data_IF_527005392286
#
_entry.id   IF_527005392286
#
_cell.length_a   1.000
_cell.length_b   1.000
_cell.length_c   1.000
_cell.angle_alpha   90.00
_cell.angle_beta   90.00
_cell.angle_gamma   90.00
#
_symmetry.space_group_name_H-M   'P 1'
#
loop_
_entity.id
_entity.type
_entity.pdbx_description
1 polymer ?
#
# COMPACT_ATOMS: atom_id res chain seq x y z
N UNK A 1 -28.45 -21.47 9.17
CA UNK A 1 -28.13 -20.28 9.32
C UNK A 1 -26.59 -20.01 8.46
N UNK A 2 -26.94 -19.10 7.28
CA UNK A 2 -25.14 -18.96 7.24
C UNK A 2 -24.64 -18.13 7.97
N UNK A 3 -23.52 -18.22 8.56
CA UNK A 3 -22.78 -17.64 9.24
C UNK A 3 -22.15 -16.83 8.50
N UNK A 4 -23.29 -15.43 8.95
CA UNK A 4 -22.58 -13.90 8.06
C UNK A 4 -21.19 -13.56 8.75
N UNK A 5 -20.32 -13.83 7.51
CA UNK A 5 -18.82 -13.09 8.17
C UNK A 5 -19.45 -12.08 8.86
N UNK A 6 -18.44 -11.99 10.23
CA UNK A 6 -18.29 -10.59 11.18
C UNK A 6 -17.35 -10.27 11.05
N UNK A 7 -17.47 -8.44 10.66
CA UNK A 7 -15.76 -7.61 11.03
C UNK A 7 -15.31 -8.09 12.40
N UNK A 8 -13.98 -8.24 12.09
CA UNK A 8 -13.07 -8.78 13.44
C UNK A 8 -12.48 -7.62 13.38
N UNK A 9 -12.73 -6.60 13.42
CA UNK A 9 -11.96 -5.10 13.94
C UNK A 9 -12.85 -5.16 15.07
N UNK A 10 -11.63 -4.69 16.80
CA UNK A 10 -12.32 -4.91 17.93
C UNK A 10 -11.75 -3.23 18.38
N UNK A 11 -12.65 -3.17 19.20
CA UNK A 11 -12.36 -1.59 19.64
C UNK A 11 -11.75 -2.03 21.02
N UNK A 12 -12.01 -3.03 22.35
CA UNK A 12 -11.54 -2.64 23.49
C UNK A 12 -11.96 -4.20 23.74
N UNK A 13 -11.24 -5.56 23.98
CA UNK A 13 -11.50 -6.45 24.49
C UNK A 13 -10.40 -6.94 24.96
N UNK A 14 -10.30 -7.26 26.56
CA UNK A 14 -9.56 -8.49 26.99
C UNK A 14 -8.95 -9.36 27.08
N UNK A 15 -9.92 -9.98 25.29
CA UNK A 15 -9.65 -11.40 25.03
C UNK A 15 -10.98 -12.45 26.13
N UNK A 16 -11.86 -11.40 26.58
CA UNK A 16 -12.78 -12.38 27.19
C UNK A 16 -14.21 -12.54 26.51
N UNK A 17 -13.87 -12.53 25.49
CA UNK A 17 -15.25 -12.77 24.27
C UNK A 17 -14.34 -13.85 23.33
N UNK A 18 -14.40 -15.09 24.23
CA UNK A 18 -13.30 -16.16 23.43
C UNK A 18 -14.26 -16.75 22.30
N UNK A 19 -14.17 -16.96 20.86
CA UNK A 19 -15.12 -18.01 20.03
C UNK A 19 -15.40 -19.65 20.61
N UNK A 20 -16.58 -19.80 20.26
CA UNK A 20 -17.16 -21.34 20.77
C UNK A 20 -15.50 -22.31 20.17
N UNK A 21 -15.27 -23.04 20.93
CA UNK A 21 -14.00 -23.89 20.80
C UNK A 21 -12.45 -23.39 21.18
N UNK A 22 -12.34 -22.30 21.42
CA UNK A 22 -10.83 -21.83 21.96
C UNK A 22 -10.72 -22.08 23.31
N UNK A 23 -9.62 -22.69 23.47
CA UNK A 23 -9.33 -23.08 25.16
C UNK A 23 -8.18 -21.75 25.95
N UNK A 24 -7.61 -21.09 24.61
CA UNK A 24 -6.52 -19.72 25.65
C UNK A 24 -6.80 -18.75 24.15
N UNK A 25 -6.52 -18.16 24.41
CA UNK A 25 -5.77 -16.60 23.84
C UNK A 25 -4.59 -16.30 23.96
N UNK A 26 -4.02 -15.38 22.70
CA UNK A 26 -2.41 -14.91 22.84
C UNK A 26 -2.49 -13.38 22.57
N UNK A 27 -1.86 -12.43 23.05
CA UNK A 27 -1.44 -11.02 22.58
C UNK A 27 0.09 -11.15 21.92
N UNK A 28 -0.59 -10.76 20.64
CA UNK A 28 0.66 -9.99 19.80
C UNK A 28 0.52 -8.81 19.28
N UNK A 29 1.54 -8.05 19.68
CA UNK A 29 2.01 -6.28 19.80
C UNK A 29 1.73 -5.15 20.66
N UNK A 30 1.51 -4.07 20.94
CA UNK A 30 2.20 -3.07 19.84
C UNK A 30 3.37 -3.82 19.59
N UNK A 31 4.33 -3.78 20.32
CA UNK A 31 6.02 -4.26 20.11
C UNK A 31 6.28 -5.36 20.02
N UNK A 32 6.22 -6.27 18.83
CA UNK A 32 6.38 -7.52 18.56
C UNK A 32 7.66 -7.69 17.59
N UNK A 33 8.23 -8.40 17.04
CA UNK A 33 9.34 -8.53 16.11
C UNK A 33 8.44 -9.05 14.66
N UNK A 34 7.31 -9.66 14.48
CA UNK A 34 6.26 -10.34 13.74
C UNK A 34 5.41 -9.08 13.61
N UNK A 35 5.21 -7.78 14.00
CA UNK A 35 4.63 -6.74 13.73
C UNK A 35 5.60 -5.00 13.51
N UNK A 36 6.27 -5.45 12.81
CA UNK A 36 6.69 -4.35 11.93
C UNK A 36 6.33 -2.94 12.09
N UNK A 37 4.74 -2.92 12.32
CA UNK A 37 3.83 -1.42 12.52
C UNK A 37 3.28 -1.91 13.53
N UNK A 38 3.37 -0.89 14.26
CA UNK A 38 2.07 -1.28 15.68
C UNK A 38 0.82 -1.61 15.19
N UNK A 39 0.86 -2.54 15.42
CA UNK A 39 -0.83 -3.41 15.61
C UNK A 39 -0.85 -4.50 16.65
N UNK A 40 -1.91 -4.70 17.01
CA UNK A 40 -2.23 -5.41 18.22
C UNK A 40 -3.47 -6.32 17.68
N UNK A 41 -2.67 -7.60 17.52
CA UNK A 41 -3.27 -9.32 17.57
C UNK A 41 -4.37 -9.99 18.61
N UNK A 42 -5.05 -10.26 18.49
CA UNK A 42 -5.79 -10.95 19.77
C UNK A 42 -6.25 -12.26 18.82
N UNK A 43 -5.30 -13.77 19.33
CA UNK A 43 -5.75 -14.90 18.89
C UNK A 43 -6.21 -15.84 19.56
N UNK A 44 -7.10 -16.32 19.24
CA UNK A 44 -7.36 -17.51 19.56
C UNK A 44 -7.27 -18.68 19.10
N UNK A 45 -6.85 -19.40 20.18
CA UNK A 45 -6.60 -20.89 19.63
C UNK A 45 -6.91 -22.20 20.83
N UNK A 46 -6.96 -23.14 19.99
CA UNK A 46 -7.15 -24.35 20.55
C UNK A 46 -5.73 -25.22 20.41
N UNK A 47 -5.59 -25.99 21.36
CA UNK A 47 -4.00 -26.13 21.63
C UNK A 47 -2.85 -25.08 20.75
N UNK A 48 -2.41 -25.62 19.57
CA UNK A 48 -1.36 -24.84 18.34
C UNK A 48 -2.51 -24.42 17.23
N UNK A 49 -4.02 -24.74 17.15
CA UNK A 49 -3.99 -24.34 15.84
C UNK A 49 -5.36 -22.71 16.21
N UNK A 50 -5.36 -22.28 15.34
CA UNK A 50 -6.21 -20.86 15.29
C UNK A 50 -7.42 -20.92 14.96
N UNK A 51 -8.11 -20.77 15.81
CA UNK A 51 -9.76 -21.05 15.69
C UNK A 51 -10.24 -19.22 15.25
N UNK A 52 -9.89 -18.63 15.54
CA UNK A 52 -10.00 -16.90 15.19
C UNK A 52 -8.84 -15.61 15.33
N UNK A 53 -8.71 -14.96 14.60
CA UNK A 53 -8.00 -13.50 15.06
C UNK A 53 -8.68 -12.81 14.92
N UNK A 54 -8.46 -11.65 15.34
CA UNK A 54 -8.74 -10.28 15.62
C UNK A 54 -7.77 -9.22 15.74
N UNK A 55 -8.00 -8.32 15.17
CA UNK A 55 -7.09 -7.05 15.00
C UNK A 55 -7.21 -5.74 15.85
N UNK A 56 -6.45 -5.50 16.36
CA UNK A 56 -6.70 -3.81 16.90
C UNK A 56 -5.29 -2.99 16.30
N UNK A 57 -5.83 -1.73 15.25
CA UNK A 57 -4.97 -1.07 14.85
C UNK A 57 -5.40 0.68 15.48
N UNK A 58 -5.00 1.67 15.32
CA UNK A 58 -4.73 3.06 15.29
C UNK A 58 -3.44 3.52 16.35
N UNK A 59 -2.51 3.13 16.64
CA UNK A 59 -1.67 2.99 17.54
C UNK A 59 -0.59 3.85 16.74
N UNK A 60 -0.41 4.55 15.26
CA UNK A 60 0.77 5.14 14.66
C UNK A 60 -0.63 6.01 14.05
N UNK A 61 -1.86 6.70 14.63
CA UNK A 61 -2.71 7.46 13.70
C UNK A 61 -2.03 9.20 14.18
N UNK A 62 -1.33 9.56 12.92
CA UNK A 62 -0.81 11.03 12.92
C UNK A 62 -2.01 11.78 12.02
N UNK A 63 -3.61 11.81 12.26
CA UNK A 63 -4.42 12.99 11.53
C UNK A 63 -3.98 13.60 10.18
N UNK A 64 -3.15 13.46 9.25
CA UNK A 64 -2.98 13.25 8.07
C UNK A 64 -4.17 14.11 7.37
N UNK A 65 -5.28 13.31 6.95
CA UNK A 65 -6.69 14.09 6.29
C UNK A 65 -6.94 15.18 7.60
N UNK A 66 -6.96 15.28 8.99
CA UNK A 66 -7.20 16.46 9.14
C UNK A 66 -6.07 17.75 9.30
N UNK A 67 -4.78 17.58 9.10
CA UNK A 67 -4.05 18.30 8.56
C UNK A 67 -3.88 18.83 7.35
N UNK A 68 -4.42 17.94 6.65
CA UNK A 68 -4.44 18.55 4.78
C UNK A 68 -5.80 19.77 5.23
N UNK A 69 -6.68 19.66 5.65
CA UNK A 69 -7.98 20.43 6.02
C UNK A 69 -7.34 22.11 6.36
N UNK A 70 -6.11 21.98 7.02
CA UNK A 70 -5.65 23.24 7.23
C UNK A 70 -4.72 24.05 6.34
N UNK A 71 -4.14 23.22 5.41
CA UNK A 71 -3.39 23.18 4.93
C UNK A 71 -3.37 23.18 3.22
N UNK A 72 -2.71 24.30 2.52
CA UNK A 72 -3.06 24.30 0.79
C UNK A 72 -2.82 23.48 0.20
N UNK A 73 -3.85 23.43 -1.03
CA UNK A 73 -3.52 22.27 -1.73
C UNK A 73 -2.16 21.80 -2.60
N UNK A 74 -1.32 23.04 -2.80
CA UNK A 74 0.34 23.07 -2.63
C UNK A 74 0.74 22.22 -1.59
N UNK A 75 0.85 22.69 -0.49
CA UNK A 75 1.48 22.20 0.93
C UNK A 75 1.35 20.82 1.13
N UNK A 76 -0.31 20.36 0.69
CA UNK A 76 -0.27 18.92 0.76
C UNK A 76 0.25 17.74 0.05
N UNK A 77 0.43 18.68 -1.32
CA UNK A 77 1.48 17.46 -2.34
C UNK A 77 2.56 17.36 -1.46
N UNK A 78 3.17 17.79 -0.47
CA UNK A 78 4.42 17.01 0.09
C UNK A 78 3.89 16.29 1.41
N UNK A 79 2.62 16.59 1.89
CA UNK A 79 2.22 15.83 3.35
C UNK A 79 1.59 14.34 2.84
N UNK A 80 0.88 14.45 1.73
CA UNK A 80 0.39 13.57 1.46
C UNK A 80 0.99 12.06 1.08
N UNK A 81 2.20 12.11 0.73
CA UNK A 81 3.40 10.81 0.57
C UNK A 81 3.60 10.46 1.50
N UNK A 82 3.82 11.32 3.00
CA UNK A 82 3.98 10.53 3.81
C UNK A 82 2.22 10.29 4.54
N UNK A 83 1.35 9.47 4.29
CA UNK A 83 0.39 8.76 4.13
C UNK A 83 1.31 7.29 4.57
N UNK A 84 2.22 7.32 3.88
CA UNK A 84 2.60 5.74 3.85
C UNK A 84 3.95 5.90 3.77
N UNK A 85 4.91 5.19 4.24
CA UNK A 85 6.01 4.94 3.86
C UNK A 85 6.59 4.41 2.96
N UNK A 86 6.31 3.94 2.22
CA UNK A 86 6.50 3.29 1.20
C UNK A 86 5.94 2.97 -0.18
N UNK A 87 4.49 3.71 -0.11
CA UNK A 87 3.81 3.85 -1.29
C UNK A 87 3.49 5.26 -1.23
N UNK A 88 4.44 5.95 -1.54
CA UNK A 88 4.33 7.68 -0.93
C UNK A 88 4.46 8.16 -2.84
N UNK A 89 4.86 7.65 -3.73
CA UNK A 89 4.52 8.15 -5.00
C UNK A 89 3.08 8.11 -5.60
N UNK A 90 2.50 6.48 -5.34
CA UNK A 90 0.68 6.48 -5.88
C UNK A 90 0.13 7.54 -4.77
N UNK A 91 0.44 7.45 -3.59
CA UNK A 91 -0.82 8.32 -2.46
C UNK A 91 -0.49 9.79 -3.52
N UNK A 92 0.93 10.45 -3.72
CA UNK A 92 0.88 11.69 -4.64
C UNK A 92 0.18 11.72 -6.01
N UNK A 93 0.18 10.81 -6.70
CA UNK A 93 0.00 10.98 -7.82
C UNK A 93 -1.69 10.73 -7.92
N UNK A 94 -2.69 10.07 -6.86
CA UNK A 94 -4.06 9.94 -6.53
C UNK A 94 -4.07 11.22 -6.11
N UNK A 95 -3.28 11.97 -5.34
CA UNK A 95 -3.95 12.76 -4.99
C UNK A 95 -3.90 14.19 -6.02
N UNK A 96 -2.60 14.28 -6.93
CA UNK A 96 -2.49 15.18 -7.76
C UNK A 96 -2.86 15.23 -8.93
N UNK A 97 -3.98 14.11 -9.37
CA UNK A 97 -4.98 13.45 -10.19
C UNK A 97 -6.83 14.30 -9.59
N UNK A 98 -6.47 14.10 -8.14
CA UNK A 98 -8.03 15.00 -7.40
C UNK A 98 -8.03 16.15 -7.82
N UNK A 99 -6.47 17.08 -7.19
CA UNK A 99 -6.21 18.50 -7.83
C UNK A 99 -6.64 18.79 -9.15
N UNK A 100 -5.84 18.28 -9.63
CA UNK A 100 -6.12 18.33 -11.37
C UNK A 100 -7.42 18.10 -12.21
N UNK A 101 -8.27 17.32 -11.40
CA UNK A 101 -9.82 17.02 -11.99
C UNK A 101 -10.42 18.28 -11.79
N UNK A 102 -10.32 18.64 -10.14
CA UNK A 102 -11.36 20.14 -9.55
C UNK A 102 -10.36 21.03 -9.96
N UNK A 103 -9.44 21.48 -10.74
CA UNK A 103 -9.01 22.56 -11.05
C UNK A 103 -8.91 22.95 -12.52
N UNK A 104 -9.83 21.61 -13.40
CA UNK A 104 -9.52 21.71 -14.87
C UNK A 104 -8.17 21.70 -15.75
N UNK A 105 -7.24 20.86 -15.33
CA UNK A 105 -6.13 21.13 -15.62
C UNK A 105 -6.04 20.06 -16.20
N UNK A 106 -6.82 18.61 -16.09
CA UNK A 106 -5.92 17.43 -16.34
C UNK A 106 -5.69 17.20 -17.86
N UNK A 107 -5.96 17.98 -19.07
CA UNK A 107 -6.20 18.15 -20.32
C UNK A 107 -4.94 18.49 -20.64
N UNK A 108 -4.69 19.72 -19.75
CA UNK A 108 -3.15 20.27 -20.01
C UNK A 108 -1.79 19.77 -19.68
N UNK A 109 -1.95 18.49 -19.10
CA UNK A 109 -0.96 17.58 -18.42
C UNK A 109 -0.15 16.83 -19.95
N UNK A 110 1.01 17.16 -19.97
CA UNK A 110 1.57 16.78 -20.82
C UNK A 110 2.12 15.09 -21.09
N UNK A 111 2.53 14.41 -22.13
CA UNK A 111 2.42 13.30 -22.12
C UNK A 111 3.93 12.97 -21.26
N UNK A 112 4.54 13.32 -21.57
CA UNK A 112 5.79 13.86 -21.14
C UNK A 112 6.27 13.38 -19.81
N UNK A 113 4.91 14.30 -19.02
CA UNK A 113 4.75 14.79 -17.61
C UNK A 113 4.08 13.30 -16.98
N UNK A 114 3.07 12.65 -18.02
CA UNK A 114 2.95 11.18 -17.41
C UNK A 114 3.68 10.31 -17.57
N UNK A 115 4.61 10.31 -18.41
CA UNK A 115 5.29 9.30 -18.43
C UNK A 115 6.52 9.19 -17.53
N UNK A 116 6.77 10.22 -16.81
CA UNK A 116 7.28 10.61 -15.63
C UNK A 116 7.06 10.22 -15.07
N UNK A 117 5.46 10.19 -14.41
CA UNK A 117 4.62 9.90 -13.31
C UNK A 117 4.45 8.26 -13.53
N UNK A 118 4.47 7.71 -14.42
CA UNK A 118 4.00 6.29 -14.47
C UNK A 118 5.52 5.65 -13.94
N UNK A 119 7.00 6.01 -14.56
CA UNK A 119 8.23 5.72 -14.13
C UNK A 119 8.12 6.05 -12.55
N UNK A 120 7.85 6.77 -12.07
CA UNK A 120 7.97 6.58 -10.39
C UNK A 120 6.94 5.79 -10.35
N UNK A 121 5.69 5.25 -10.72
CA UNK A 121 5.07 4.77 -9.46
C UNK A 121 5.43 3.04 -10.11
N UNK A 122 5.81 2.52 -11.40
CA UNK A 122 6.70 1.48 -11.42
C UNK A 122 7.56 0.96 -10.91
N UNK A 123 8.84 2.32 -10.59
CA UNK A 123 9.65 2.34 -9.58
C UNK A 123 8.91 2.49 -8.29
N UNK A 124 8.62 2.54 -7.56
CA UNK A 124 7.75 2.45 -6.31
C UNK A 124 7.18 0.65 -6.44
N UNK A 125 6.69 0.42 -6.92
CA UNK A 125 6.04 -0.95 -7.26
C UNK A 125 7.43 -2.36 -7.05
N UNK A 126 8.24 -1.77 -7.90
CA UNK A 126 9.57 -2.67 -7.61
C UNK A 126 10.13 -2.26 -6.54
N UNK A 127 10.27 -1.54 -6.08
CA UNK A 127 11.19 -1.65 -4.75
C UNK A 127 10.22 -1.81 -3.53
N UNK A 128 9.15 -1.90 -3.82
CA UNK A 128 8.03 -2.33 -2.70
C UNK A 128 7.71 -3.34 -2.62
N UNK A 129 8.03 -3.93 -3.60
CA UNK A 129 7.90 -5.54 -4.02
C UNK A 129 8.99 -6.38 -3.34
N UNK A 130 9.86 -6.07 -4.18
CA UNK A 130 11.35 -6.45 -3.59
C UNK A 130 11.64 -6.50 -2.38
N UNK A 131 11.46 -5.61 -1.60
CA UNK A 131 11.25 -5.10 0.14
C UNK A 131 10.34 -6.20 0.48
N UNK A 132 9.32 -6.25 0.31
CA UNK A 132 8.02 -7.19 0.82
C UNK A 132 8.56 -8.51 0.91
N UNK A 133 8.54 -9.14 -0.24
CA UNK A 133 9.25 -10.53 -0.17
C UNK A 133 10.49 -11.17 0.35
N UNK A 134 11.20 -9.99 0.42
CA UNK A 134 12.67 -9.87 1.53
C UNK A 134 12.34 -10.63 2.74
N UNK A 135 10.93 -9.81 3.25
CA UNK A 135 10.84 -9.52 4.44
C UNK A 135 9.94 -11.14 4.89
N UNK A 136 8.71 -11.56 3.82
CA UNK A 136 8.67 -12.45 3.57
C UNK A 136 9.44 -13.69 3.77
N UNK A 137 10.53 -13.69 3.49
CA UNK A 137 11.59 -14.91 3.55
C UNK A 137 12.32 -14.62 5.07
N UNK A 138 12.09 -13.64 5.44
CA UNK A 138 12.61 -13.36 6.83
C UNK A 138 11.44 -14.18 7.95
N UNK A 139 10.35 -13.58 7.80
CA UNK A 139 9.56 -14.64 8.20
C UNK A 139 9.11 -16.35 8.48
N UNK A 140 9.64 -16.27 7.12
CA UNK A 140 9.67 -17.91 6.84
C UNK A 140 10.79 -18.61 7.34
N UNK A 141 11.52 -17.89 7.91
CA UNK A 141 13.63 -18.04 8.58
C UNK A 141 14.75 -18.24 7.53
N UNK A 142 14.53 -17.62 6.44
CA UNK A 142 15.62 -17.34 5.41
C UNK A 142 16.19 -16.37 4.92
N UNK A 143 17.01 -15.72 6.10
CA UNK A 143 17.74 -14.50 5.99
C UNK A 143 18.39 -14.35 4.79
N UNK A 144 18.94 -15.65 4.17
CA UNK A 144 19.72 -15.15 3.22
C UNK A 144 19.26 -13.88 1.77
N UNK A 145 17.55 -15.13 1.94
CA UNK A 145 16.93 -13.83 0.84
C UNK A 145 16.55 -11.97 1.20
N UNK A 146 16.49 -12.32 2.74
CA UNK A 146 16.25 -10.69 2.62
C UNK A 146 17.76 -10.13 2.38
N UNK A 147 18.35 -10.54 2.77
CA UNK A 147 20.13 -9.63 2.13
C UNK A 147 19.95 -9.86 0.99
N UNK A 148 19.77 -10.51 0.09
CA UNK A 148 19.66 -10.55 -1.25
C UNK A 148 19.03 -9.78 -1.96
N UNK A 149 17.94 -9.87 -1.34
CA UNK A 149 16.73 -8.84 -1.99
C UNK A 149 17.01 -7.66 -2.27
N UNK A 150 17.49 -7.32 -0.40
CA UNK A 150 17.56 -5.82 -0.18
C UNK A 150 18.68 -5.23 -0.87
N UNK A 151 19.86 -6.00 -1.42
CA UNK A 151 21.37 -5.93 -1.50
C UNK A 151 20.77 -4.84 -3.26
N UNK A 152 19.76 -6.27 -3.80
CA UNK A 152 19.61 -5.88 -5.33
C UNK A 152 18.68 -4.86 -5.35
N UNK A 153 17.62 -4.02 -4.00
CA UNK A 153 16.59 -3.13 -3.95
C UNK A 153 17.20 -1.86 -4.30
N UNK A 154 18.57 -1.70 -3.84
CA UNK A 154 19.36 -0.32 -3.65
C UNK A 154 19.75 0.10 -5.19
N UNK A 155 19.51 -0.83 -5.94
CA UNK A 155 19.40 -0.51 -7.98
C UNK A 155 18.60 0.40 -8.22
N UNK A 156 17.01 -0.07 -7.77
CA UNK A 156 16.17 0.84 -8.09
C UNK A 156 16.01 2.10 -7.56
N UNK A 157 16.37 2.26 -6.08
CA UNK A 157 16.83 3.04 -5.25
C UNK A 157 17.09 4.28 -5.70
N UNK A 158 18.61 3.92 -6.45
CA UNK A 158 19.83 4.45 -6.77
C UNK A 158 19.11 5.24 -7.90
N UNK A 159 18.27 4.67 -8.76
CA UNK A 159 17.90 5.64 -9.95
C UNK A 159 16.43 5.96 -9.95
N UNK A 160 15.76 6.19 -8.66
CA UNK A 160 14.71 7.33 -8.31
C UNK A 160 15.56 8.23 -7.28
N UNK A 161 16.78 8.12 -6.76
CA UNK A 161 17.05 8.88 -6.32
C UNK A 161 17.90 9.57 -7.78
N UNK A 162 18.80 9.84 -8.28
CA UNK A 162 19.36 10.07 -9.41
C UNK A 162 18.44 10.91 -9.90
N UNK A 163 16.41 10.21 -10.14
CA UNK A 163 15.73 10.88 -10.94
C UNK A 163 15.16 12.21 -10.11
N UNK A 164 15.18 11.61 -8.76
CA UNK A 164 13.94 12.74 -7.83
C UNK A 164 14.74 13.17 -7.04
N UNK A 165 15.76 13.39 -6.77
CA UNK A 165 17.28 13.89 -5.38
C UNK A 165 16.50 12.78 -4.30
N UNK A 166 15.77 11.87 -4.30
CA UNK A 166 15.41 11.79 -2.93
C UNK A 166 15.55 9.90 -2.95
N UNK A 167 15.57 9.01 -1.99
CA UNK A 167 15.29 7.73 -2.11
C UNK A 167 14.31 7.02 -1.70
N UNK A 168 13.50 7.83 -0.89
CA UNK A 168 12.02 7.78 -0.15
C UNK A 168 11.82 8.75 -0.65
N UNK A 169 10.07 8.76 -0.53
CA UNK A 169 9.30 10.04 -1.02
C UNK A 169 10.09 10.94 -1.93
N UNK A 170 10.08 10.90 -3.32
CA UNK A 170 10.43 11.03 -4.44
C UNK A 170 9.66 12.54 -4.69
N UNK A 171 8.76 12.80 -4.49
CA UNK A 171 7.86 13.91 -4.27
C UNK A 171 7.57 14.83 -5.40
N UNK A 172 7.85 13.65 -6.80
CA UNK A 172 8.06 14.17 -8.30
C UNK A 172 6.70 14.70 -8.59
N UNK A 173 5.72 14.44 -8.28
CA UNK A 173 4.50 15.13 -9.05
C UNK A 173 4.30 16.06 -7.93
N UNK A 174 3.59 17.40 -9.06
CA UNK A 174 2.97 18.37 -8.54
C UNK A 174 1.79 18.75 -9.43
N UNK A 175 0.52 19.27 -8.64
CA UNK A 175 -0.48 19.36 -9.31
C UNK A 175 -0.40 20.30 -10.67
N UNK A 176 -0.44 19.64 -11.84
CA UNK A 176 -0.17 20.28 -13.36
C UNK A 176 0.98 19.60 -14.17
N UNK A 177 1.52 18.62 -13.64
CA UNK A 177 2.47 17.57 -13.71
C UNK A 177 3.85 17.60 -13.10
N UNK A 178 5.04 17.36 -13.38
CA UNK A 178 6.07 16.63 -12.39
C UNK A 178 6.75 17.81 -12.24
N UNK A 179 7.99 18.02 -10.97
CA UNK A 179 8.62 18.87 -10.89
C UNK A 179 10.01 18.63 -11.31
N UNK A 180 10.68 17.64 -11.93
CA UNK A 180 11.95 17.51 -12.49
C UNK A 180 11.92 16.62 -13.94
N UNK A 181 12.32 16.63 -14.89
CA UNK A 181 12.38 16.47 -16.10
C UNK A 181 13.65 14.79 -15.88
N UNK A 182 13.45 13.87 -16.72
CA UNK A 182 14.21 12.31 -16.75
C UNK A 182 15.43 12.98 -18.04
N UNK A 183 16.19 13.67 -17.99
CA UNK A 183 17.36 13.96 -19.38
C UNK A 183 17.97 12.30 -19.36
N UNK A 184 18.32 12.87 -21.15
CA UNK A 184 18.67 11.23 -21.88
C UNK A 184 20.22 10.48 -21.00
N UNK A 185 20.90 11.23 -20.89
CA UNK A 185 22.35 10.86 -19.87
C UNK A 185 21.39 9.90 -18.91
N UNK A 186 20.70 10.39 -18.23
CA UNK A 186 19.81 9.72 -16.32
C UNK A 186 19.79 8.55 -17.01
N UNK A 187 18.77 8.19 -18.23
CA UNK A 187 17.96 7.31 -19.06
C UNK A 187 18.78 6.28 -19.32
N UNK A 188 19.87 6.75 -20.01
CA UNK A 188 21.01 5.56 -20.41
C UNK A 188 22.05 5.30 -19.59
N UNK A 189 21.69 6.02 -18.42
CA UNK A 189 22.73 5.40 -17.28
C UNK A 189 21.64 4.19 -16.36
N UNK A 190 20.30 4.66 -16.23
CA UNK A 190 19.03 3.52 -15.91
C UNK A 190 19.01 2.15 -16.46
N UNK A 191 18.84 2.27 -17.97
CA UNK A 191 18.92 1.04 -18.72
C UNK A 191 19.46 -0.16 -18.25
N UNK A 192 20.77 -0.05 -18.11
CA UNK A 192 21.65 -1.47 -17.58
C UNK A 192 21.22 -1.49 -16.13
N UNK A 193 21.14 -0.94 -15.57
CA UNK A 193 20.96 -1.04 -13.92
C UNK A 193 19.45 -1.98 -14.03
N UNK A 194 18.63 -1.15 -14.66
CA UNK A 194 17.44 -2.25 -14.51
C UNK A 194 17.33 -3.56 -15.19
N UNK A 195 18.10 -3.43 -16.46
CA UNK A 195 18.18 -5.31 -17.11
C UNK A 195 18.89 -5.63 -15.93
N UNK A 196 20.25 -5.69 -15.14
CA UNK A 196 20.85 -6.09 -14.12
C UNK A 196 19.51 -6.51 -13.09
N UNK A 197 18.88 -5.62 -12.55
CA UNK A 197 17.67 -6.06 -11.70
C UNK A 197 16.91 -7.19 -12.40
N UNK A 198 16.27 -7.50 -13.90
CA UNK A 198 15.39 -8.18 -14.16
C UNK A 198 16.15 -9.55 -13.87
N UNK A 199 17.56 -9.72 -13.68
CA UNK A 199 17.92 -10.83 -13.91
C UNK A 199 18.27 -11.49 -12.60
N UNK A 200 18.05 -10.37 -11.59
CA UNK A 200 18.24 -10.62 -10.28
C UNK A 200 16.90 -11.03 -10.07
N UNK A 201 16.21 -11.02 -9.80
CA UNK A 201 14.32 -10.85 -10.05
C UNK A 201 13.94 -12.26 -10.31
N UNK A 202 14.57 -12.45 -11.71
CA UNK A 202 14.53 -13.90 -12.23
C UNK A 202 15.11 -14.82 -10.95
N UNK A 203 16.08 -14.92 -10.84
CA UNK A 203 16.92 -15.43 -9.89
C UNK A 203 15.82 -15.40 -8.42
N UNK A 204 15.71 -14.62 -8.19
CA UNK A 204 14.64 -14.34 -6.50
C UNK A 204 13.32 -15.13 -6.82
N UNK A 205 12.92 -15.55 -7.94
CA UNK A 205 11.70 -16.18 -8.27
C UNK A 205 12.23 -17.73 -8.60
N UNK A 206 13.36 -18.03 -9.09
CA UNK A 206 13.76 -19.43 -8.84
C UNK A 206 13.99 -19.76 -7.31
N UNK A 207 14.50 -18.74 -6.69
CA UNK A 207 14.62 -19.45 -5.23
C UNK A 207 13.54 -19.71 -4.42
N UNK A 208 12.43 -18.93 -4.74
CA UNK A 208 10.81 -19.22 -4.14
C UNK A 208 9.90 -20.26 -4.69
N UNK A 209 10.40 -20.52 -5.77
CA UNK A 209 9.91 -21.82 -7.31
C UNK A 209 10.51 -23.12 -6.86
N UNK A 210 12.02 -23.39 -6.42
CA UNK A 210 12.49 -24.47 -6.30
C UNK A 210 13.84 -24.97 -4.69
N UNK A 211 13.36 -23.70 -3.94
CA UNK A 211 14.11 -24.12 -2.80
C UNK A 211 12.95 -24.57 -1.84
N UNK A 212 13.21 -25.63 -1.42
CA UNK A 212 11.87 -26.72 -0.62
C UNK A 212 12.13 -25.54 1.09
N UNK A 213 12.94 -25.42 1.12
CA UNK A 213 12.40 -24.82 2.69
C UNK A 213 11.40 -23.70 2.82
N UNK A 214 11.68 -22.72 1.69
CA UNK A 214 10.58 -21.53 1.33
C UNK A 214 9.56 -22.37 1.18
N UNK A 215 9.62 -23.02 -0.25
CA UNK A 215 7.85 -23.61 -0.07
C UNK A 215 7.30 -24.78 1.15
N UNK A 216 7.69 -24.98 1.45
CA UNK A 216 6.92 -25.97 2.89
C UNK A 216 6.28 -25.02 4.24
N UNK A 217 7.24 -23.51 4.08
CA UNK A 217 6.50 -22.47 5.02
C UNK A 217 5.26 -21.42 3.87
N UNK A 218 5.39 -21.56 2.50
CA UNK A 218 4.06 -20.65 1.97
C UNK A 218 2.99 -21.97 0.96
N UNK A 219 3.87 -22.74 0.65
CA UNK A 219 2.92 -23.54 -0.07
C UNK A 219 1.60 -24.29 0.61
N UNK A 220 0.53 -24.04 -0.11
CA UNK A 220 -0.74 -24.62 1.17
C UNK A 220 -1.04 -24.10 2.16
N UNK A 221 -0.37 -22.65 2.82
CA UNK A 221 -0.18 -22.14 4.17
C UNK A 221 -1.01 -21.03 3.73
N UNK A 222 -2.11 -20.55 4.74
CA UNK A 222 -2.93 -19.08 4.76
C UNK A 222 -3.84 -19.77 3.45
N UNK A 223 -4.46 -20.53 2.79
CA UNK A 223 -5.24 -20.72 1.43
C UNK A 223 -6.58 -19.62 1.72
N UNK A 224 -6.68 -18.71 0.69
CA UNK A 224 -7.83 -17.70 0.65
C UNK A 224 -8.70 -18.59 -0.53
N UNK A 225 -9.73 -19.23 -0.45
CA UNK A 225 -10.25 -19.63 -1.50
C UNK A 225 -11.06 -18.52 -2.49
N UNK A 226 -11.42 -18.51 -3.48
CA UNK A 226 -11.94 -17.69 -4.30
C UNK A 226 -13.31 -17.45 -4.51
N UNK A 227 -13.86 -18.15 -3.26
CA UNK A 227 -15.28 -17.73 -2.98
C UNK A 227 -15.14 -16.70 -1.42
N UNK A 228 -14.18 -17.47 -0.24
CA UNK A 228 -13.77 -16.60 0.96
C UNK A 228 -13.16 -14.50 -0.09
N UNK A 229 -12.70 -14.85 -0.90
CA UNK A 229 -11.93 -13.58 -1.54
C UNK A 229 -12.91 -12.97 -1.62
N UNK A 230 -14.11 -13.33 -2.73
CA UNK A 230 -15.37 -12.47 -3.03
C UNK A 230 -16.24 -12.45 -1.83
N UNK A 231 -15.94 -12.60 -0.76
CA UNK A 231 -16.65 -12.44 0.37
C UNK A 231 -15.50 -11.22 0.67
N UNK A 232 -14.99 -11.51 1.17
CA UNK A 232 -14.05 -10.61 2.15
C UNK A 232 -13.27 -9.26 1.25
N UNK A 233 -12.70 -9.46 -0.24
CA UNK A 233 -13.03 -8.16 -1.07
C UNK A 233 -11.42 -7.83 -0.66
N UNK A 234 -10.54 -8.68 -0.87
CA UNK A 234 -9.25 -8.35 -1.01
C UNK A 234 -8.89 -7.12 -2.41
N UNK A 235 -7.97 -6.82 -2.39
CA UNK A 235 -7.47 -6.05 -3.27
C UNK A 235 -5.84 -6.24 -3.81
N UNK A 236 -5.44 -5.80 -4.82
CA UNK A 236 -4.14 -6.24 -5.35
C UNK A 236 -3.37 -7.10 -5.38
N UNK A 237 -2.85 -7.71 -4.86
CA UNK A 237 -1.55 -9.03 -5.39
C UNK A 237 -2.39 -10.31 -4.16
N UNK A 238 -2.97 -9.91 -2.97
CA UNK A 238 -4.01 -10.06 -2.55
C UNK A 238 -5.08 -11.11 -2.95
N UNK A 239 -5.55 -10.44 -3.55
CA UNK A 239 -6.78 -10.55 -4.25
C UNK A 239 -6.46 -11.64 -5.70
N UNK A 240 -5.44 -11.10 -6.38
CA UNK A 240 -4.72 -11.80 -7.73
C UNK A 240 -4.15 -13.53 -7.27
N UNK A 241 -3.85 -13.70 -6.08
CA UNK A 241 -3.13 -14.47 -5.58
C UNK A 241 -4.47 -15.41 -5.39
N UNK A 242 -5.37 -14.78 -5.40
CA UNK A 242 -6.74 -16.62 -5.02
C UNK A 242 -7.96 -15.95 -6.27
N UNK A 243 -7.09 -15.56 -6.99
CA UNK A 243 -8.22 -16.27 -8.85
C UNK A 243 -9.18 -14.65 -8.95
N UNK A 244 -8.63 -13.83 -8.47
CA UNK A 244 -9.54 -12.42 -8.84
C UNK A 244 -8.55 -11.44 -9.71
N UNK A 245 -8.90 -11.42 -11.17
CA UNK A 245 -7.61 -10.66 -11.72
C UNK A 245 -8.80 -9.30 -12.14
N UNK A 246 -8.25 -8.70 -11.07
CA UNK A 246 -8.93 -7.16 -11.06
C UNK A 246 -7.32 -5.95 -10.75
N UNK A 247 -7.00 -5.48 -11.61
CA UNK A 247 -6.33 -4.17 -11.05
C UNK A 247 -6.13 -2.88 -12.11
N UNK A 248 -6.65 -2.03 -11.01
CA UNK A 248 -7.09 -0.67 -11.73
C UNK A 248 -6.36 0.13 -12.61
N UNK A 249 -4.83 -0.78 -13.05
CA UNK A 249 -3.91 0.15 -14.11
C UNK A 249 -5.04 -0.66 -15.42
N UNK A 250 -5.71 -1.48 -15.34
CA UNK A 250 -5.96 -2.46 -16.81
C UNK A 250 -7.23 -1.81 -16.45
N UNK A 251 -8.20 -1.96 -15.62
CA UNK A 251 -9.64 -1.90 -15.74
C UNK A 251 -10.30 -0.62 -15.43
N UNK A 252 -9.39 0.45 -15.17
CA UNK A 252 -9.61 2.00 -15.09
C UNK A 252 -8.19 2.81 -15.57
N UNK A 253 -7.95 2.39 -16.55
CA UNK A 253 -6.51 2.90 -17.25
C UNK A 253 -6.14 4.42 -16.84
N UNK A 254 -5.07 4.71 -16.12
CA UNK A 254 -4.98 6.15 -15.68
C UNK A 254 -3.35 6.03 -16.34
N UNK A 255 -3.12 8.18 -16.46
CA UNK A 255 -1.45 8.31 -17.05
C UNK A 255 -1.64 7.77 -18.49
N UNK A 256 -1.10 6.50 -18.67
CA UNK A 256 -0.71 6.22 -20.11
C UNK A 256 -1.03 4.60 -20.06
N UNK A 257 -1.37 4.14 -19.11
CA UNK A 257 -1.40 2.11 -18.93
C UNK A 257 -2.26 1.57 -19.96
N UNK A 258 -2.96 2.32 -20.25
CA UNK A 258 -3.16 2.04 -21.83
C UNK A 258 -2.95 2.26 -22.77
N UNK A 259 -1.44 2.42 -23.10
CA UNK A 259 -0.47 2.66 -24.47
C UNK A 259 0.72 1.83 -24.02
N UNK A 260 1.14 1.40 -22.67
CA UNK A 260 2.08 0.56 -22.68
C UNK A 260 1.67 -0.72 -23.05
N UNK A 261 2.97 -1.81 -23.35
CA UNK A 261 2.46 -2.85 -23.19
C UNK A 261 2.75 -3.46 -22.05
N UNK A 262 1.64 -4.55 -21.52
CA UNK A 262 1.99 -5.25 -20.20
C UNK A 262 1.21 -6.57 -19.89
N UNK A 263 1.29 -7.77 -18.88
CA UNK A 263 0.43 -8.51 -18.31
C UNK A 263 -0.47 -8.47 -17.15
N UNK A 264 -1.53 -8.62 -17.31
CA UNK A 264 -1.82 -8.60 -15.69
C UNK A 264 -1.62 -10.65 -15.17
N UNK A 265 -0.94 -10.00 -14.07
CA UNK A 265 -0.57 -11.44 -13.26
C UNK A 265 -1.36 -12.14 -12.56
N UNK A 266 -1.89 -13.38 -11.99
CA UNK A 266 -2.83 -13.77 -11.68
C UNK A 266 -2.52 -15.50 -11.01
N UNK A 267 -2.59 -15.75 -10.43
CA UNK A 267 -2.57 -16.58 -9.56
C UNK A 267 -3.62 -17.77 -9.12
N UNK A 268 -4.06 -19.13 -9.02
CA UNK A 268 -5.40 -19.44 -8.41
C UNK A 268 -5.60 -20.16 -7.48
N UNK A 269 -4.32 -20.76 -6.95
CA UNK A 269 -4.08 -21.60 -5.46
C UNK A 269 -4.77 -21.05 -4.36
N UNK A 270 -4.42 -19.44 -4.28
CA UNK A 270 -4.96 -18.65 -3.04
C UNK A 270 -3.95 -18.77 -1.48
N UNK A 271 -3.04 -19.57 -1.89
CA UNK A 271 -1.95 -19.37 -0.79
C UNK A 271 -0.91 -18.48 -0.72
N UNK A 272 -0.19 -18.45 -0.05
CA UNK A 272 1.15 -17.54 0.35
C UNK A 272 1.95 -17.14 -0.52
N UNK A 273 2.53 -18.51 -1.20
CA UNK A 273 3.13 -18.45 -2.42
C UNK A 273 2.90 -18.12 -3.73
N UNK A 274 1.38 -18.65 -4.40
CA UNK A 274 0.83 -17.36 -5.07
C UNK A 274 0.99 -16.16 -5.02
N UNK A 275 0.62 -15.55 -3.89
CA UNK A 275 0.48 -14.37 -3.54
C UNK A 275 1.91 -13.45 -3.68
N UNK A 276 2.55 -14.83 -3.32
CA UNK A 276 4.79 -13.68 -3.10
C UNK A 276 4.72 -13.86 -4.67
N UNK A 277 4.68 -14.96 -5.79
CA UNK A 277 4.74 -15.33 -6.93
C UNK A 277 3.79 -14.00 -7.79
N UNK A 278 2.55 -13.74 -7.73
CA UNK A 278 1.57 -12.66 -8.07
C UNK A 278 3.16 -11.22 -8.29
N UNK A 279 3.64 -11.14 -6.54
CA UNK A 279 4.45 -9.58 -6.33
C UNK A 279 5.57 -9.68 -7.02
N UNK A 280 6.26 -11.18 -7.31
CA UNK A 280 7.70 -11.47 -8.16
C UNK A 280 7.55 -11.10 -9.95
N UNK A 281 6.58 -11.79 -10.48
CA UNK A 281 6.19 -11.47 -11.51
C UNK A 281 5.55 -10.20 -12.16
N UNK A 282 4.58 -9.66 -11.35
CA UNK A 282 4.61 -7.90 -11.10
C UNK A 282 5.70 -6.98 -11.44
N UNK A 283 6.71 -7.17 -10.32
CA UNK A 283 7.95 -6.78 -10.38
C UNK A 283 8.79 -7.03 -11.97
N UNK A 284 8.76 -7.61 -12.48
CA UNK A 284 9.09 -8.32 -13.81
C UNK A 284 8.73 -7.63 -14.84
N UNK A 285 7.21 -7.34 -14.51
CA UNK A 285 6.28 -6.59 -15.78
C UNK A 285 6.75 -4.98 -15.42
N UNK A 286 6.24 -5.02 -14.11
CA UNK A 286 7.33 -3.31 -13.71
C UNK A 286 8.88 -2.93 -14.67
N UNK A 287 9.13 -3.76 -14.07
CA UNK A 287 10.80 -3.42 -14.57
C UNK A 287 10.81 -3.14 -16.38
N UNK A 288 10.15 -4.21 -17.07
CA UNK A 288 10.06 -3.81 -18.42
C UNK A 288 8.91 -2.70 -18.55
N UNK A 289 7.85 -2.42 -18.21
CA UNK A 289 7.60 -0.90 -17.95
C UNK A 289 8.03 0.18 -18.21
N UNK A 290 9.53 0.05 -17.08
CA UNK A 290 10.49 0.74 -17.05
C UNK A 290 11.12 1.34 -18.22
N UNK A 291 11.96 0.63 -18.61
CA UNK A 291 11.98 -0.02 -19.73
C UNK A 291 11.42 0.76 -20.93
N UNK A 292 10.10 0.45 -21.33
CA UNK A 292 9.40 0.87 -22.27
C UNK A 292 8.96 2.62 -21.95
N UNK A 293 9.31 2.72 -20.84
CA UNK A 293 8.88 4.60 -20.71
C UNK A 293 10.10 5.02 -20.88
N UNK A 294 11.15 4.42 -20.68
CA UNK A 294 12.36 5.41 -21.02
C UNK A 294 12.48 5.60 -22.49
N UNK A 295 12.35 4.77 -23.52
CA UNK A 295 12.46 4.60 -24.59
C UNK A 295 11.04 5.78 -25.05
N UNK A 296 9.87 5.74 -24.80
CA UNK A 296 9.01 6.59 -24.73
C UNK A 296 9.44 8.28 -24.61
N UNK A 297 10.19 8.05 -23.71
CA UNK A 297 10.69 9.80 -23.35
C UNK A 297 11.70 10.06 -23.63
N UNK A 298 12.38 9.20 -24.68
CA UNK A 298 13.47 9.77 -25.70
C UNK A 298 12.87 10.77 -26.78
N UNK A 299 11.50 10.30 -27.59
CA UNK A 299 11.33 10.77 -28.64
C UNK A 299 9.80 11.48 -28.12
N UNK A 300 8.94 11.71 -27.01
CA UNK A 300 8.64 12.50 -26.29
C UNK A 300 9.06 14.20 -25.42
N UNK A 301 8.33 15.17 -26.47
CA UNK A 301 8.46 16.31 -25.64
C UNK A 301 7.23 16.88 -25.11
N UNK A 302 7.44 17.73 -24.23
CA UNK A 302 6.45 18.40 -23.53
C UNK A 302 6.41 19.47 -22.42
N UNK A 303 5.75 20.41 -22.12
CA UNK A 303 6.08 20.98 -21.01
C UNK A 303 5.78 19.88 -19.44
N UNK A 304 6.64 20.76 -18.46
CA UNK A 304 6.59 19.70 -17.41
C UNK A 304 5.45 19.75 -16.13
N UNK A 305 5.04 21.07 -16.28
CA UNK A 305 4.28 21.45 -15.41
C UNK A 305 3.33 23.12 -16.11
N UNK A 306 1.81 22.61 -16.06
CA UNK A 306 0.71 23.24 -16.66
C UNK A 306 0.55 23.80 -15.25
N UNK A 307 0.46 25.12 -15.59
CA UNK A 307 -0.25 26.08 -14.30
C UNK A 307 -1.50 26.17 -14.01
N UNK A 308 -1.39 25.59 -12.61
CA UNK A 308 -2.77 25.51 -11.74
C UNK A 308 -2.94 26.41 -10.93
N UNK A 309 -3.96 26.72 -10.90
CA UNK A 309 -4.60 28.57 -9.91
C UNK A 309 -4.75 27.74 -8.44
N UNK A 310 -4.48 28.80 -7.21
CA UNK A 310 -4.22 28.31 -6.33
C UNK A 310 -5.50 28.21 -5.30
N UNK A 311 -6.87 28.94 -5.97
CA UNK A 311 -8.07 28.49 -5.74
C UNK A 311 -8.36 27.54 -6.35
N UNK A 312 -9.71 25.77 -6.15
CA UNK A 312 -10.05 25.17 -7.00
C UNK A 312 -11.58 25.37 -6.56
N UNK A 313 -11.84 25.20 -7.84
CA UNK A 313 -13.70 25.48 -8.01
C UNK A 313 -14.26 24.78 -6.66
N UNK A 314 -15.25 25.08 -6.85
CA UNK A 314 -16.34 24.52 -5.77
C UNK A 314 -16.63 22.73 -6.61
N UNK A 315 -16.48 21.89 -5.91
CA UNK A 315 -16.97 20.44 -6.33
C UNK A 315 -15.98 19.38 -5.41
N UNK A 316 -16.61 18.25 -5.63
CA UNK A 316 -15.65 16.64 -5.44
C UNK A 316 -15.27 16.12 -6.43
N UNK A 317 -14.06 14.76 -6.19
CA UNK A 317 -13.87 14.24 -6.82
C UNK A 317 -12.91 12.76 -6.12
N UNK A 318 -13.54 11.53 -6.71
CA UNK A 318 -12.92 10.58 -6.76
C UNK A 318 -12.43 9.87 -7.18
N UNK A 319 -10.47 10.33 -7.05
CA UNK A 319 -9.41 9.63 -7.91
C UNK A 319 -9.23 8.21 -7.29
N UNK A 320 -8.96 7.16 -7.92
CA UNK A 320 -8.16 5.73 -7.71
C UNK A 320 -6.75 5.55 -8.19
N UNK A 321 -5.65 4.76 -7.50
CA UNK A 321 -5.20 3.97 -8.11
C UNK A 321 -4.36 2.82 -7.73
N UNK A 322 -3.39 2.18 -8.97
CA UNK A 322 -3.25 0.55 -7.96
C UNK A 322 -1.73 0.94 -7.27
N UNK A 323 -1.84 1.05 -5.84
CA UNK A 323 -0.75 1.33 -5.06
C UNK A 323 0.14 -0.82 -5.05
N UNK A 324 0.95 -0.61 -4.87
CA UNK A 324 1.66 -2.03 -4.62
C UNK A 324 0.48 -2.87 -3.73
N UNK A 325 0.03 -2.54 -2.81
CA UNK A 325 -0.71 -3.17 -2.06
C UNK A 325 -2.17 -3.85 -2.64
N UNK A 326 -2.39 -2.71 -3.58
CA UNK A 326 -4.14 -2.73 -4.40
C UNK A 326 -4.50 -1.55 -4.32
N UNK A 327 -5.87 -1.72 -4.52
CA UNK A 327 -6.71 -0.28 -4.52
C UNK A 327 -6.44 0.87 -3.84
N UNK A 328 -5.91 2.16 -3.89
CA UNK A 328 -5.49 3.47 -3.22
C UNK A 328 -6.53 4.27 -3.74
N UNK A 329 -7.40 4.53 -3.12
CA UNK A 329 -8.69 5.95 -3.06
C UNK A 329 -8.68 7.12 -2.27
N UNK A 330 -8.51 8.24 -2.96
CA UNK A 330 -8.15 9.51 -2.75
C UNK A 330 -9.83 10.24 -3.16
N UNK A 331 -10.44 10.76 -2.06
CA UNK A 331 -11.84 11.95 -2.06
C UNK A 331 -11.66 13.35 -1.51
N UNK A 332 -11.49 14.20 -2.62
CA UNK A 332 -11.45 15.38 -2.16
C UNK A 332 -12.38 16.21 -2.32
N UNK A 333 -12.96 17.23 -1.33
CA UNK A 333 -14.30 18.41 -1.51
C UNK A 333 -13.31 19.54 -1.53
N UNK A 334 -14.07 20.56 -2.05
CA UNK A 334 -13.07 21.68 -2.79
C UNK A 334 -14.79 22.69 -2.00
N UNK A 335 -14.40 24.19 -1.51
CA UNK A 335 -15.04 24.84 -1.15
C UNK A 335 -14.73 26.18 -1.92
N UNK A 336 -14.04 26.02 -3.31
CA UNK A 336 -13.48 27.78 -3.66
C UNK A 336 -12.16 28.30 -3.59
N UNK A 337 -12.33 27.43 -2.07
CA UNK A 337 -10.37 28.36 -1.41
C UNK A 337 -9.05 27.43 -1.89
N UNK A 338 -8.16 27.74 -1.40
CA UNK A 338 -6.80 27.50 -1.75
C UNK A 338 -6.62 26.02 -0.46
N UNK A 339 -7.92 25.78 -0.28
CA UNK A 339 -7.37 24.65 1.58
C UNK A 339 -8.80 23.87 0.92
N UNK A 340 -8.35 22.30 0.70
CA UNK A 340 -9.35 21.80 0.68
C UNK A 340 -10.54 21.56 2.12
N UNK A 341 -11.94 21.47 1.63
CA UNK A 341 -12.49 21.32 2.71
C UNK A 341 -12.68 20.00 3.24
N UNK A 342 -12.78 19.00 2.62
CA UNK A 342 -12.24 17.75 3.23
C UNK A 342 -11.57 17.16 2.43
N UNK A 343 -10.84 16.04 3.02
CA UNK A 343 -9.96 14.94 2.34
C UNK A 343 -9.77 14.16 2.52
N UNK A 344 -10.14 12.52 2.49
CA UNK A 344 -10.54 11.14 2.63
C UNK A 344 -9.16 10.69 1.62
N UNK A 345 -8.71 9.68 2.59
CA UNK A 345 -7.40 8.49 2.36
C UNK A 345 -8.23 7.38 2.32
N UNK A 346 -8.45 6.23 1.62
CA UNK A 346 -8.66 4.29 1.84
C UNK A 346 -7.72 4.32 1.42
N UNK A 347 -6.58 3.72 1.74
CA UNK A 347 -5.25 3.00 1.99
C UNK A 347 -5.92 1.63 1.16
N UNK A 348 -4.62 0.73 0.27
CA UNK A 348 -5.38 -0.44 -0.03
C UNK A 348 -5.34 -1.73 1.29
N UNK A 349 -4.11 -1.54 2.23
CA UNK A 349 -4.36 -2.45 3.35
C UNK A 349 -5.23 -3.05 4.10
N UNK A 350 -6.46 -1.29 4.24
CA UNK A 350 -7.51 -1.92 5.26
C UNK A 350 -8.63 -2.91 4.27
N UNK A 351 -8.51 -2.50 3.07
CA UNK A 351 -9.15 -3.96 2.02
C UNK A 351 -8.89 -5.14 2.54
N UNK A 352 -7.48 -5.81 2.37
CA UNK A 352 -7.22 -6.93 2.51
C UNK A 352 -7.16 -7.46 4.13
N UNK A 353 -7.23 -6.78 5.35
CA UNK A 353 -7.07 -7.34 6.52
C UNK A 353 -8.23 -8.58 7.07
N UNK A 354 -9.25 -8.05 6.33
CA UNK A 354 -10.24 -9.09 6.96
C UNK A 354 -10.18 -10.19 5.59
N UNK A 355 -9.36 -10.50 4.39
CA UNK A 355 -8.95 -11.44 4.05
C UNK A 355 -7.48 -12.19 4.67
N UNK A 356 -7.07 -11.31 4.95
CA UNK A 356 -5.81 -11.65 6.34
C UNK A 356 -6.20 -12.47 7.56
N UNK A 357 -6.74 -11.86 8.15
CA UNK A 357 -7.47 -12.70 9.43
C UNK A 357 -7.94 -13.70 8.98
N UNK A 358 -8.89 -14.02 8.12
CA UNK A 358 -9.78 -15.26 7.80
C UNK A 358 -8.72 -16.52 6.87
N UNK A 359 -7.45 -16.08 6.32
CA UNK A 359 -6.34 -17.01 6.26
C UNK A 359 -6.09 -17.38 7.39
N UNK A 360 -6.21 -17.04 8.62
CA UNK A 360 -5.67 -17.73 9.49
C UNK A 360 -6.75 -18.67 10.51
N UNK A 361 -7.51 -18.73 9.71
CA UNK A 361 -8.85 -19.76 10.58
C UNK A 361 -8.23 -21.35 10.08
N UNK A 362 -7.84 -21.60 11.13
CA UNK A 362 -7.70 -23.36 11.09
C UNK A 362 -6.04 -23.56 11.05
N UNK A 363 -5.34 -22.45 10.77
CA UNK A 363 -3.67 -22.86 10.77
C UNK A 363 -2.93 -22.94 11.63
N UNK A 364 -1.66 -23.23 12.12
CA UNK A 364 -0.87 -23.08 13.03
C UNK A 364 -0.31 -21.84 13.30
N UNK A 365 -0.53 -22.05 14.74
CA UNK A 365 0.11 -20.52 15.59
C UNK A 365 1.51 -20.13 14.81
N UNK A 366 2.54 -21.33 14.35
CA UNK A 366 3.94 -21.02 14.04
C UNK A 366 3.61 -20.64 11.84
N UNK A 367 2.88 -20.31 11.44
CA UNK A 367 2.71 -19.72 10.75
C UNK A 367 1.65 -18.60 9.79
N UNK A 368 0.99 -17.85 11.56
CA UNK A 368 0.77 -16.39 11.26
C UNK A 368 1.48 -15.83 11.01
N UNK A 369 3.05 -15.34 11.12
CA UNK A 369 4.22 -14.85 10.61
C UNK A 369 3.81 -14.19 9.24
N UNK A 370 4.14 -16.04 8.67
CA UNK A 370 3.78 -15.64 6.80
C UNK A 370 2.38 -15.12 6.56
N UNK A 371 1.28 -15.74 6.86
CA UNK A 371 0.24 -15.02 6.84
C UNK A 371 -0.19 -13.28 7.06
N UNK A 372 0.52 -13.17 7.85
CA UNK A 372 0.07 -11.80 8.38
C UNK A 372 0.91 -10.99 7.12
N UNK A 373 2.26 -11.47 7.02
CA UNK A 373 3.07 -10.60 5.97
C UNK A 373 2.49 -10.72 4.63
N UNK A 374 1.67 -11.88 4.53
CA UNK A 374 1.24 -11.99 2.79
C UNK A 374 0.41 -10.68 2.19
N UNK A 375 -0.12 -10.03 2.82
CA UNK A 375 -0.90 -8.79 2.45
C UNK A 375 -0.08 -7.52 2.45
N UNK A 376 1.10 -7.89 2.64
CA UNK A 376 1.96 -6.13 3.12
C UNK A 376 1.38 -4.78 3.62
N UNK A 377 0.97 -5.80 5.09
CA UNK A 377 0.40 -4.33 6.25
C UNK A 377 0.97 -3.15 5.97
N UNK A 378 0.41 -2.19 6.02
CA UNK A 378 0.91 -0.78 6.59
C UNK A 378 -0.41 -0.15 7.47
N UNK A 379 0.03 0.06 8.58
CA UNK A 379 -1.23 0.26 9.43
C UNK A 379 -0.83 2.18 9.68
N UNK A 380 0.28 2.68 9.51
CA UNK A 380 0.64 3.88 9.21
C UNK A 380 -0.25 4.70 8.42
N UNK A 381 -1.09 4.23 7.07
CA UNK A 381 -1.74 4.46 5.98
C UNK A 381 -2.99 4.36 6.54
N UNK A 382 -3.62 2.94 6.99
CA UNK A 382 -4.77 2.61 7.40
C UNK A 382 -5.68 3.20 8.68
N UNK A 383 -4.64 3.75 9.81
CA UNK A 383 -5.39 4.07 10.71
C UNK A 383 -6.65 5.46 10.45
N UNK A 384 -7.53 5.31 11.39
CA UNK A 384 -8.47 5.83 11.53
C UNK A 384 -9.13 6.01 12.62
N UNK A 385 -9.44 6.79 12.94
CA UNK A 385 -10.41 6.79 14.64
C UNK A 385 -11.65 8.07 14.36
N UNK A 386 -12.69 7.63 14.52
CA UNK A 386 -13.93 8.53 14.85
C UNK A 386 -14.39 8.37 16.52
N UNK A 387 -14.70 9.48 16.62
CA UNK A 387 -15.24 9.31 18.55
C UNK A 387 -16.97 9.40 18.05
N UNK A 388 -17.27 8.90 18.50
CA UNK A 388 -18.73 8.46 19.24
C UNK A 388 -18.98 8.56 20.70
N UNK A 389 -19.81 9.18 21.43
CA UNK A 389 -20.24 8.78 22.72
C UNK A 389 -21.59 7.83 22.04
N UNK A 390 -20.98 6.88 23.34
CA UNK A 390 -21.76 5.20 23.43
C UNK A 390 -22.99 6.07 23.81
N UNK A 391 -23.86 6.66 24.85
CA UNK A 391 -24.63 6.89 25.26
C UNK A 391 -25.71 7.81 24.37
N UNK A 392 -25.26 8.68 23.77
CA UNK A 392 -25.78 9.78 22.96
C UNK A 392 -25.65 9.77 21.34
N UNK A 393 -24.90 8.60 21.11
CA UNK A 393 -24.16 8.41 19.82
C UNK A 393 -23.64 9.64 19.06
N UNK A 394 -23.55 10.55 19.87
CA UNK A 394 -22.94 12.20 19.35
C UNK A 394 -21.83 12.04 18.42
N UNK A 395 -21.21 12.77 17.63
CA UNK A 395 -19.84 12.23 16.98
C UNK A 395 -19.24 13.88 17.30
N UNK A 396 -18.09 13.00 18.55
CA UNK A 396 -16.92 13.94 18.70
C UNK A 396 -16.13 14.44 17.90
N UNK A 397 -16.01 15.65 16.86
CA UNK A 397 -15.12 16.47 15.82
C UNK A 397 -14.27 17.59 16.72
N UNK A 398 -12.68 17.01 17.03
CA UNK A 398 -11.37 17.42 16.97
C UNK A 398 -11.04 18.15 16.09
N UNK A 399 -10.62 19.88 16.75
CA UNK A 399 -9.39 19.83 15.54
C UNK A 399 -8.38 19.65 15.53
N UNK A 400 -7.28 20.16 15.03
CA UNK A 400 -5.63 19.37 14.87
C UNK A 400 -5.23 20.29 16.24
N UNK A 401 -5.38 21.38 17.06
CA UNK A 401 -4.38 21.40 18.22
C UNK A 401 -5.43 20.61 19.36
N UNK A 402 -6.41 20.21 19.61
CA UNK A 402 -6.90 19.42 20.34
C UNK A 402 -6.13 18.09 20.10
N UNK A 403 -6.26 17.48 18.97
CA UNK A 403 -5.90 16.25 18.47
C UNK A 403 -4.13 16.09 18.78
N UNK A 404 -3.36 17.29 18.57
CA UNK A 404 -2.09 17.25 19.01
C UNK A 404 -2.26 17.19 20.55
N UNK A 405 -2.41 17.98 21.37
CA UNK A 405 -2.87 18.01 23.06
C UNK A 405 -3.30 16.51 23.51
N UNK A 406 -4.10 15.96 22.93
CA UNK A 406 -4.76 14.68 23.28
C UNK A 406 -3.39 13.20 22.53
N UNK A 407 -2.37 13.51 21.56
CA UNK A 407 -1.51 12.65 21.15
C UNK A 407 0.00 13.13 21.79
N UNK A 408 0.06 14.00 22.50
CA UNK A 408 1.19 14.06 23.56
C UNK A 408 0.84 13.79 24.67
N UNK A 409 -0.62 13.86 25.38
CA UNK A 409 -0.68 13.26 26.27
C UNK A 409 -1.04 11.68 26.72
N UNK A 410 -1.50 11.37 25.21
CA UNK A 410 -1.00 9.47 24.91
C UNK A 410 0.18 9.01 24.67
N UNK A 411 1.01 9.78 24.05
CA UNK A 411 2.58 9.56 24.12
C UNK A 411 3.32 9.48 25.59
N UNK A 412 2.90 10.71 26.25
CA UNK A 412 3.60 11.03 27.76
C UNK A 412 3.75 9.28 28.34
N UNK A 413 2.23 8.66 28.32
CA UNK A 413 1.86 7.83 29.41
C UNK A 413 1.31 6.73 28.69
N UNK A 414 1.97 6.15 27.45
CA UNK A 414 2.40 5.06 27.09
C UNK A 414 0.59 4.75 26.78
N UNK A 415 0.11 5.16 26.35
CA UNK A 415 -1.44 4.62 26.28
C UNK A 415 -1.87 4.77 24.85
N UNK A 416 -2.79 3.68 24.63
CA UNK A 416 -3.54 4.23 22.78
C UNK A 416 -4.15 5.58 22.84
N UNK A 417 -3.97 6.04 21.81
CA UNK A 417 -4.60 7.12 21.56
C UNK A 417 -5.89 7.59 22.38
N UNK A 418 -6.82 6.46 21.91
CA UNK A 418 -8.43 6.59 22.38
C UNK A 418 -8.19 5.48 23.25
#
# INVERSE_FOLDING_TARGET
MTEQYRSRFRTLTDGSDSPPGADHHIFIGPQHPWAEEPAHFIIHLKGERVVEADIRIGFNLRGIEKAMENRTWRQNTMLVPRACGICSAVHQNVYVRVVEKLAGVEDQISERARLIRMFSLEAERVHSHILWYGILAHDAGFDTMLHISWRDREIIMDIVEDFSGNRVNPALMLPGGVKRDIPKDKADKARPMLNKLIKQVEYHKKVFTEEASIRNRLENVGVLTKDDAKITTPNGPTGRGSGLPFDMRKSFPYELYDKIDWNLVCYNEGDILATTLVRIDETLESLQMCNQILDQLESTQGELLARVKPRVPEGSYMARGEAPRGEDIHYGIANGTDKPERYKIRAPSLGNIDATLKRMDGEYVADMPVILRSYDPCFSCTNRVMLINEVTGEKIIMNQDEFARKAIKAKRYNRPFF
#
